data_IF_911819193742
#
_entry.id   IF_911819193742
#
_cell.length_a   1.000
_cell.length_b   1.000
_cell.length_c   1.000
_cell.angle_alpha   90.00
_cell.angle_beta   90.00
_cell.angle_gamma   90.00
#
_symmetry.space_group_name_H-M   'P 1'
#
loop_
_entity.id
_entity.type
_entity.pdbx_description
1 polymer ?
#
# COMPACT_ATOMS: atom_id res chain seq x y z
N UNK A 1 19.89 -1.15 6.98
CA UNK A 1 18.34 -1.23 6.91
C UNK A 1 17.45 -2.11 7.00
N UNK A 2 15.61 -2.05 7.86
CA UNK A 2 15.15 -3.06 7.88
C UNK A 2 14.40 -2.74 6.81
N UNK A 3 14.31 -4.04 5.88
CA UNK A 3 13.33 -3.87 5.18
C UNK A 3 12.14 -4.26 5.34
N UNK A 4 10.41 -2.65 5.08
CA UNK A 4 9.70 -3.35 4.85
C UNK A 4 8.69 -2.94 3.55
N UNK A 5 7.26 -3.59 3.64
CA UNK A 5 6.38 -3.53 2.68
C UNK A 5 5.40 -2.56 2.57
N UNK A 6 4.93 -1.65 1.85
CA UNK A 6 3.60 -0.92 1.76
C UNK A 6 3.33 -1.73 0.73
N UNK A 7 2.15 -2.06 0.52
CA UNK A 7 0.75 -2.05 -0.35
C UNK A 7 -0.19 -1.27 -0.84
N UNK A 8 -0.18 -1.11 -1.89
CA UNK A 8 -1.28 -0.16 -2.32
C UNK A 8 -2.22 -1.09 -3.40
N UNK A 9 -3.49 -1.59 -2.57
CA UNK A 9 -4.52 -2.40 -3.27
C UNK A 9 -5.57 -1.42 -3.72
N UNK A 10 -5.82 -1.52 -5.41
CA UNK A 10 -6.83 -0.72 -5.51
C UNK A 10 -8.09 -1.80 -6.36
N UNK A 11 -9.33 -1.22 -6.10
CA UNK A 11 -10.24 -2.07 -6.49
C UNK A 11 -9.97 -2.14 -8.34
N UNK A 12 -11.18 -2.94 -8.50
CA UNK A 12 -10.96 -3.42 -10.44
C UNK A 12 -10.96 -1.62 -11.07
N UNK A 13 -12.10 -0.71 -10.66
CA UNK A 13 -12.14 0.26 -11.69
C UNK A 13 -11.20 1.41 -11.42
N UNK A 14 -10.25 0.91 -10.17
CA UNK A 14 -9.60 2.06 -9.13
C UNK A 14 -9.98 3.57 -9.00
N UNK A 15 -11.36 3.34 -8.60
CA UNK A 15 -11.84 4.17 -7.70
C UNK A 15 -11.74 4.31 -6.52
N UNK A 16 -11.19 3.55 -5.93
CA UNK A 16 -11.05 2.93 -3.92
C UNK A 16 -9.81 2.47 -4.26
N UNK A 17 -9.24 2.59 -2.55
CA UNK A 17 -7.83 2.27 -2.04
C UNK A 17 -8.11 1.22 -0.83
N UNK A 18 -7.34 0.56 -1.02
CA UNK A 18 -7.46 -0.76 0.54
C UNK A 18 -6.53 -0.08 1.75
N UNK A 19 -7.14 0.24 2.59
CA UNK A 19 -6.24 0.53 3.93
C UNK A 19 -6.58 0.14 5.20
N UNK A 20 -5.72 -0.07 5.92
CA UNK A 20 -6.16 -0.96 7.48
C UNK A 20 -6.21 0.81 8.17
N UNK A 21 -7.21 0.46 9.43
CA UNK A 21 -6.52 1.17 10.52
C UNK A 21 -6.14 1.03 11.58
N UNK A 22 -5.17 1.52 12.17
CA UNK A 22 -3.95 0.87 12.96
C UNK A 22 -4.85 0.50 14.30
N UNK A 23 -3.87 -0.46 14.52
CA UNK A 23 -4.85 -0.81 16.03
C UNK A 23 -4.21 -0.28 17.29
N UNK A 24 -2.65 -0.13 16.80
CA UNK A 24 -1.57 0.27 17.69
C UNK A 24 -0.72 1.49 17.55
N UNK A 25 -0.25 2.13 18.58
CA UNK A 25 0.77 3.29 17.93
C UNK A 25 1.93 2.37 17.08
N UNK A 26 2.83 3.00 16.30
CA UNK A 26 2.70 4.45 15.98
C UNK A 26 1.26 4.96 14.86
N UNK A 27 0.67 5.88 14.75
CA UNK A 27 -0.89 6.12 13.86
C UNK A 27 -1.61 6.03 14.55
N UNK A 28 -1.86 5.03 15.86
CA UNK A 28 -3.07 4.91 16.04
C UNK A 28 -4.69 5.48 15.76
N UNK A 29 -5.43 4.63 14.99
CA UNK A 29 -7.22 5.60 14.56
C UNK A 29 -6.91 5.78 12.77
N UNK A 30 -5.47 5.77 12.46
CA UNK A 30 -5.05 6.54 11.21
C UNK A 30 -4.92 5.93 10.42
N UNK A 31 -5.09 5.80 9.06
CA UNK A 31 -5.23 5.00 8.20
C UNK A 31 -3.72 4.51 7.64
N UNK A 32 -3.58 3.33 6.82
CA UNK A 32 -2.30 3.21 6.53
C UNK A 32 -2.51 2.34 5.57
N UNK A 33 -1.61 2.32 4.30
CA UNK A 33 -1.52 0.80 3.75
C UNK A 33 -0.95 -0.25 4.28
N UNK A 34 -1.47 -1.73 4.00
CA UNK A 34 -1.45 -2.62 4.49
C UNK A 34 -0.15 -2.95 4.28
N UNK A 35 0.75 -3.92 4.89
CA UNK A 35 2.22 -4.75 4.33
C UNK A 35 2.71 -5.22 5.56
N UNK A 36 3.91 -5.16 6.11
CA UNK A 36 4.88 -5.80 6.87
C UNK A 36 6.41 -6.20 6.43
N UNK A 37 6.77 -6.95 7.33
CA UNK A 37 8.23 -7.04 7.24
C UNK A 37 8.98 -8.26 6.56
N UNK A 38 9.85 -8.22 5.65
CA UNK A 38 10.92 -9.01 4.65
C UNK A 38 11.55 -9.89 5.82
N UNK A 39 10.85 -11.41 5.61
CA UNK A 39 11.28 -12.03 6.66
C UNK A 39 12.63 -12.69 5.94
N UNK A 40 13.88 -13.24 6.89
CA UNK A 40 15.15 -13.31 6.45
C UNK A 40 14.45 -14.87 5.18
N UNK A 41 15.21 -15.10 4.51
CA UNK A 41 15.14 -16.19 3.73
C UNK A 41 14.27 -15.51 2.74
N UNK A 42 13.20 -14.51 2.57
CA UNK A 42 12.16 -14.63 1.60
C UNK A 42 12.93 -13.60 0.49
N UNK A 43 11.85 -13.52 -0.66
CA UNK A 43 12.66 -12.28 -1.58
C UNK A 43 11.50 -11.41 -1.14
N UNK A 44 11.62 -9.86 -1.45
CA UNK A 44 10.66 -9.06 -1.37
C UNK A 44 9.36 -8.93 -2.04
N UNK A 45 9.38 -9.56 -2.89
CA UNK A 45 8.27 -9.74 -4.13
C UNK A 45 7.32 -11.04 -2.95
N UNK A 46 8.03 -11.99 -2.86
CA UNK A 46 7.59 -13.26 -1.70
C UNK A 46 6.90 -12.80 -0.49
N UNK A 47 7.43 -11.74 0.26
CA UNK A 47 6.98 -11.20 1.46
C UNK A 47 6.09 -10.34 1.14
N UNK A 48 5.70 -9.51 0.46
CA UNK A 48 4.63 -8.78 -0.11
C UNK A 48 3.21 -9.39 -0.44
N UNK A 49 3.22 -10.45 -1.56
CA UNK A 49 2.55 -11.32 -1.28
C UNK A 49 1.84 -11.71 -0.07
N UNK A 50 2.79 -12.50 0.50
CA UNK A 50 2.51 -12.98 1.95
C UNK A 50 1.83 -11.86 2.87
N UNK A 51 2.16 -10.87 2.88
CA UNK A 51 1.66 -9.84 4.11
C UNK A 51 0.71 -9.36 3.62
N UNK A 52 0.20 -9.14 2.49
CA UNK A 52 -1.28 -8.99 1.87
C UNK A 52 -2.09 -10.40 1.72
N UNK A 53 -1.60 -11.36 1.97
CA UNK A 53 -2.63 -12.60 2.39
C UNK A 53 -2.74 -12.85 3.53
N UNK A 54 -1.98 -12.32 4.50
CA UNK A 54 -1.83 -12.57 6.35
C UNK A 54 -3.04 -11.48 6.39
N UNK A 55 -2.90 -10.65 5.78
CA UNK A 55 -3.58 -9.05 6.44
C UNK A 55 -4.97 -9.48 5.74
N UNK A 56 -5.25 -9.29 4.84
CA UNK A 56 -6.74 -9.17 3.98
C UNK A 56 -7.17 -10.05 3.05
N UNK A 57 -6.30 -11.57 3.10
CA UNK A 57 -6.87 -12.59 2.55
C UNK A 57 -6.85 -12.66 0.98
N UNK A 58 -6.39 -11.66 0.78
CA UNK A 58 -6.40 -11.39 -1.08
C UNK A 58 -5.14 -12.31 -1.80
N UNK A 59 -5.27 -13.11 -2.66
CA UNK A 59 -4.13 -13.70 -2.66
C UNK A 59 -3.46 -13.59 -4.09
N UNK A 60 -2.17 -14.18 -4.70
CA UNK A 60 -1.99 -14.15 -5.89
C UNK A 60 -2.83 -14.29 -7.06
N UNK A 61 -3.62 -14.89 -6.90
CA UNK A 61 -4.96 -15.48 -7.92
C UNK A 61 -5.59 -14.16 -8.06
N UNK A 62 -5.62 -13.13 -7.02
CA UNK A 62 -6.65 -12.06 -7.21
C UNK A 62 -6.17 -10.97 -7.45
N UNK A 63 -4.63 -10.79 -7.65
CA UNK A 63 -3.88 -9.07 -7.71
C UNK A 63 -2.50 -9.68 -8.09
N UNK A 64 -2.09 -9.08 -8.89
CA UNK A 64 -0.64 -8.92 -9.48
C UNK A 64 -0.06 -7.80 -8.93
N UNK A 65 0.55 -8.01 -8.32
CA UNK A 65 1.90 -7.13 -7.69
C UNK A 65 2.90 -6.36 -8.43
N UNK A 66 2.85 -4.89 -8.45
CA UNK A 66 4.32 -4.30 -8.71
C UNK A 66 4.92 -3.67 -8.09
N UNK A 67 6.50 -3.72 -7.99
CA UNK A 67 7.09 -2.76 -7.56
C UNK A 67 7.63 -1.63 -7.95
N UNK A 68 7.17 -0.23 -7.42
CA UNK A 68 7.02 0.98 -7.45
C UNK A 68 8.27 1.97 -7.04
N UNK A 69 8.06 1.97 -6.33
CA UNK A 69 9.46 2.60 -5.27
C UNK A 69 9.94 1.86 -3.94
N UNK A 70 10.80 2.67 -3.61
CA UNK A 70 11.15 2.48 -2.65
C UNK A 70 11.44 4.21 -1.36
N UNK A 71 11.39 3.53 -0.72
CA UNK A 71 11.65 5.38 0.37
C UNK A 71 12.75 4.58 1.80
N UNK A 72 13.88 5.48 1.87
CA UNK A 72 14.62 5.10 2.96
C UNK A 72 14.28 6.36 4.03
N UNK A 73 14.00 5.94 5.14
CA UNK A 73 14.01 6.61 6.60
C UNK A 73 15.03 6.45 7.46
N UNK A 74 16.39 6.80 6.96
CA UNK A 74 17.31 6.72 7.87
C UNK A 74 17.03 7.20 9.16
N UNK A 75 16.42 8.17 9.17
CA UNK A 75 16.26 8.36 11.16
C UNK A 75 15.51 7.51 12.03
N UNK A 76 14.95 5.99 11.02
CA UNK A 76 14.48 5.00 11.83
C UNK A 76 14.66 3.86 11.08
N UNK A 77 15.94 3.81 10.30
CA UNK A 77 16.50 2.74 9.44
C UNK A 77 15.56 2.35 9.06
N UNK A 78 14.76 2.21 8.46
CA UNK A 78 13.56 1.70 7.40
C UNK A 78 13.95 1.49 5.99
N UNK A 79 14.13 0.77 5.04
CA UNK A 79 14.05 0.67 3.74
C UNK A 79 11.84 0.22 3.76
N UNK A 80 11.48 1.12 2.59
CA UNK A 80 9.88 0.80 2.67
C UNK A 80 10.11 0.78 0.91
N UNK A 81 9.36 -0.61 1.05
CA UNK A 81 9.17 -1.21 -0.59
C UNK A 81 7.77 -0.76 -0.97
N UNK A 82 7.21 0.21 -2.28
CA UNK A 82 5.93 0.44 -2.41
C UNK A 82 5.72 -0.83 -3.57
N UNK A 83 4.76 -1.49 -3.16
CA UNK A 83 4.24 -2.12 -4.49
C UNK A 83 2.43 -1.55 -4.54
N UNK A 84 2.09 -2.16 -6.07
CA UNK A 84 0.87 -1.60 -6.45
C UNK A 84 0.06 -2.76 -7.18
N UNK A 85 -1.12 -3.00 -6.59
CA UNK A 85 -2.06 -3.78 -8.10
C UNK A 85 -3.68 -3.53 -7.81
N UNK A 86 -3.86 -4.09 -9.03
CA UNK A 86 -5.64 -3.39 -8.67
C UNK A 86 -5.87 -5.09 -9.17
N UNK A 87 -7.33 -5.41 -8.74
CA UNK A 87 -7.68 -6.15 -8.24
C UNK A 87 -8.72 -6.99 -9.23
N UNK A 88 -7.96 -8.09 -9.61
CA UNK A 88 -9.16 -8.72 -10.81
C UNK A 88 -10.54 -8.93 -11.23
N UNK A 89 -11.15 -8.87 -9.38
CA UNK A 89 -12.23 -9.14 -9.76
C UNK A 89 -12.78 -8.78 -7.83
N UNK A 90 -13.73 -8.30 -7.63
CA UNK A 90 -14.35 -8.03 -6.08
C UNK A 90 -13.89 -9.72 -5.14
N UNK A 91 -13.48 -9.44 -4.05
CA UNK A 91 -12.77 -10.39 -3.31
C UNK A 91 -13.27 -9.76 -1.79
N UNK A 92 -13.53 -10.84 -1.13
CA UNK A 92 -14.08 -10.95 0.48
C UNK A 92 -12.64 -10.72 1.22
N UNK A 93 -12.65 -9.58 1.80
CA UNK A 93 -11.74 -8.87 2.51
C UNK A 93 -11.47 -10.03 4.15
N UNK A 94 -10.63 -10.66 4.88
CA UNK A 94 -10.65 -11.05 6.04
C UNK A 94 -9.84 -10.45 6.91
N UNK A 95 -10.25 -9.73 7.73
CA UNK A 95 -9.15 -9.11 8.71
C UNK A 95 -8.33 -9.77 9.91
N UNK A 96 -7.37 -9.45 10.16
CA UNK A 96 -6.47 -9.58 10.68
C UNK A 96 -6.73 -9.46 12.22
N UNK A 97 -5.16 -8.33 12.26
CA UNK A 97 -5.14 -7.37 13.49
C UNK A 97 -5.65 -6.06 13.32
N UNK A 98 -6.06 -5.82 11.77
CA UNK A 98 -6.79 -4.19 11.77
C UNK A 98 -7.92 -4.02 11.08
N UNK A 99 -8.74 -3.30 11.14
CA UNK A 99 -9.70 -3.00 10.45
C UNK A 99 -8.94 -2.36 9.10
N UNK A 100 -9.99 -3.16 7.72
CA UNK A 100 -9.98 -2.96 6.59
C UNK A 100 -10.97 -1.82 6.05
N UNK A 101 -11.14 -1.08 5.44
CA UNK A 101 -11.68 -0.30 4.72
C UNK A 101 -11.09 0.05 3.34
N UNK A 102 -12.08 0.56 2.09
CA UNK A 102 -12.33 0.89 0.92
C UNK A 102 -12.64 2.37 0.66
N UNK A 103 -11.56 3.23 0.86
CA UNK A 103 -11.56 4.54 0.24
C UNK A 103 -11.05 5.11 -0.85
N UNK A 104 -12.51 5.83 -1.15
CA UNK A 104 -12.83 6.53 -2.30
C UNK A 104 -11.60 7.46 -2.86
N UNK A 105 -11.31 7.48 -3.54
CA UNK A 105 -9.70 8.00 -4.20
C UNK A 105 -10.02 9.20 -4.78
N UNK A 106 -10.69 10.00 -4.17
CA UNK A 106 -10.75 11.72 -4.78
C UNK A 106 -9.76 12.94 -3.97
N UNK A 107 -9.95 13.90 -4.56
CA UNK A 107 -9.40 15.05 -3.82
C UNK A 107 -9.22 15.04 -2.32
N UNK A 108 -10.68 14.48 -1.62
CA UNK A 108 -10.47 14.48 -0.18
C UNK A 108 -9.27 13.53 0.04
N UNK A 109 -8.76 12.36 -0.10
CA UNK A 109 -7.39 11.70 0.14
C UNK A 109 -6.33 13.34 0.52
N UNK A 110 -6.44 14.24 0.39
CA UNK A 110 -5.61 15.17 0.72
C UNK A 110 -5.22 15.71 1.87
N UNK A 111 -6.61 15.32 3.04
CA UNK A 111 -6.49 15.47 3.86
C UNK A 111 -5.80 14.24 5.13
N UNK A 112 -4.57 14.74 5.25
CA UNK A 112 -3.33 14.22 6.06
C UNK A 112 -3.51 14.05 7.26
N UNK A 113 -4.60 14.55 8.10
CA UNK A 113 -4.79 14.01 9.24
C UNK A 113 -5.33 12.47 9.19
N UNK A 114 -5.86 11.90 8.97
CA UNK A 114 -6.62 10.94 8.68
C UNK A 114 -5.56 9.63 8.40
N UNK A 115 -4.64 9.81 7.50
CA UNK A 115 -3.53 9.01 7.04
C UNK A 115 -2.19 8.93 8.30
N UNK A 116 -1.60 8.10 8.48
CA UNK A 116 -0.34 7.43 8.77
C UNK A 116 0.93 8.37 8.17
N UNK A 117 1.58 8.10 8.31
CA UNK A 117 3.08 8.23 7.19
C UNK A 117 3.72 9.57 6.98
N UNK A 118 3.40 10.58 7.50
CA UNK A 118 3.86 11.58 7.28
C UNK A 118 3.98 12.57 6.27
N UNK A 119 2.54 12.74 5.40
CA UNK A 119 1.97 13.11 4.60
C UNK A 119 2.12 11.93 3.36
N UNK A 120 3.10 10.63 3.26
CA UNK A 120 3.27 10.28 2.36
C UNK A 120 2.51 8.80 1.58
N UNK A 121 1.55 8.89 2.00
CA UNK A 121 0.40 8.33 1.77
C UNK A 121 -0.73 9.22 0.61
N UNK A 122 -0.93 10.21 0.45
CA UNK A 122 -1.30 10.72 -0.83
C UNK A 122 -0.33 10.97 -1.64
N UNK A 123 0.72 11.34 -1.52
CA UNK A 123 1.92 11.41 -2.63
C UNK A 123 2.19 10.26 -3.47
N UNK A 124 1.68 9.01 -2.52
CA UNK A 124 2.43 7.37 -3.37
C UNK A 124 1.23 7.68 -4.27
N UNK A 125 -0.34 7.22 -3.67
CA UNK A 125 -1.20 7.44 -4.81
C UNK A 125 -1.15 7.72 -5.83
N UNK A 126 -0.89 9.51 -5.62
CA UNK A 126 -0.89 10.11 -6.60
C UNK A 126 0.17 9.79 -7.72
N UNK A 127 1.30 9.41 -7.56
CA UNK A 127 1.94 8.93 -8.37
C UNK A 127 1.95 7.54 -8.99
N UNK A 128 1.52 6.96 -8.26
CA UNK A 128 0.65 5.71 -8.77
C UNK A 128 -0.28 5.94 -10.00
N UNK A 129 -1.22 6.96 -9.45
CA UNK A 129 -2.33 6.73 -10.33
C UNK A 129 -1.74 8.01 -12.12
N UNK A 130 -0.92 8.83 -11.74
CA UNK A 130 -0.35 9.53 -12.90
C UNK A 130 0.57 8.36 -13.34
N UNK A 131 1.38 7.35 -12.53
CA UNK A 131 2.12 6.22 -13.64
C UNK A 131 0.91 5.25 -14.51
N UNK A 132 -0.29 5.45 -13.79
CA UNK A 132 -1.19 4.51 -14.63
C UNK A 132 -1.92 5.15 -15.57
N UNK A 133 -1.90 5.94 -15.59
CA UNK A 133 -2.91 7.01 -16.70
C UNK A 133 -2.15 7.31 -17.91
N UNK A 134 -0.67 7.47 -17.66
CA UNK A 134 0.21 8.54 -18.32
C UNK A 134 1.43 7.61 -19.09
N UNK A 135 1.87 6.34 -18.12
CA UNK A 135 2.78 5.15 -18.52
C UNK A 135 4.32 5.83 -17.83
N UNK A 136 5.52 5.45 -18.55
CA UNK A 136 6.39 6.02 -18.25
C UNK A 136 6.84 7.24 -19.12
N UNK A 137 8.08 8.07 -18.89
CA UNK A 137 8.43 8.31 -20.08
C UNK A 137 8.14 9.72 -20.67
N UNK A 138 6.51 10.22 -19.96
CA UNK A 138 5.85 11.82 -20.31
C UNK A 138 6.48 12.57 -19.45
N UNK A 139 7.80 12.41 -18.83
CA UNK A 139 8.09 13.42 -17.90
C UNK A 139 8.60 14.69 -18.83
N UNK A 140 8.21 15.95 -18.63
CA UNK A 140 8.75 16.80 -19.41
C UNK A 140 9.82 18.05 -17.93
N UNK A 141 10.79 17.44 -17.82
CA UNK A 141 11.52 18.18 -17.01
C UNK A 141 12.96 18.77 -17.44
#
# INVERSE_FOLDING_TARGET
MRKLNLIVVFNKDLSKGLFCIRAKEPYKGKYNFVGGKVEKGESNDEAAYRELFEETGISKNDIELDHFMDLNYFKYGNNLQIYYGILKQNVKLVEEKNKLVWIVLDKKLLDNDKFGGNYNIPHIITQIKVFLENGIGLGKY
#
